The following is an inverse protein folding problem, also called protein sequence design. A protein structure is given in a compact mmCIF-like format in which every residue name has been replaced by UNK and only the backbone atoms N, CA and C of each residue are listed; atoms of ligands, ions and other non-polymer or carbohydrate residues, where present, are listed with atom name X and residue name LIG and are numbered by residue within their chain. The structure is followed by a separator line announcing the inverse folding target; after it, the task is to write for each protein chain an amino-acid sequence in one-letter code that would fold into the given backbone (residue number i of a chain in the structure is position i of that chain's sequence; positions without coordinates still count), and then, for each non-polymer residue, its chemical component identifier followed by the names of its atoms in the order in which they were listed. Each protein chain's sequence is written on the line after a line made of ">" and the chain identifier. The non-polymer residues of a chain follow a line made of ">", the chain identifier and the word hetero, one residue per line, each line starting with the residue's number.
data_IF_170375348780
#
_entry.id   IF_170375348780
#
_cell.length_a   1.000
_cell.length_b   1.000
_cell.length_c   1.000
_cell.angle_alpha   90.00
_cell.angle_beta   90.00
_cell.angle_gamma   90.00
#
_symmetry.space_group_name_H-M   'P 1'
#
loop_
_entity.id
_entity.type
_entity.pdbx_description
1 polymer ?
#
# COMPACT_ATOMS: atom_id res chain seq x y z
N UNK A 1 -18.02 -23.50 -20.83
CA UNK A 1 -17.51 -24.21 -21.51
C UNK A 1 -16.25 -23.34 -22.25
N UNK A 2 -16.08 -22.46 -21.86
CA UNK A 2 -14.69 -21.39 -22.49
C UNK A 2 -13.36 -21.47 -21.80
N UNK A 3 -13.25 -22.23 -20.45
CA UNK A 3 -12.09 -22.11 -19.74
C UNK A 3 -11.06 -23.39 -20.28
N UNK A 4 -11.97 -24.39 -20.95
CA UNK A 4 -11.21 -25.50 -21.15
C UNK A 4 -10.75 -25.33 -22.69
N UNK A 5 -11.13 -24.52 -23.49
CA UNK A 5 -10.79 -24.17 -24.75
C UNK A 5 -9.23 -23.18 -24.75
N UNK A 6 -8.78 -22.57 -23.44
CA UNK A 6 -7.57 -21.99 -23.53
C UNK A 6 -6.31 -22.16 -22.86
N UNK A 7 -6.00 -23.29 -22.10
CA UNK A 7 -5.48 -24.26 -21.32
C UNK A 7 -4.62 -24.78 -23.03
N UNK A 8 -5.22 -25.29 -24.06
CA UNK A 8 -4.54 -25.71 -25.73
C UNK A 8 -3.78 -24.49 -26.03
N UNK A 9 -5.02 -23.18 -26.06
CA UNK A 9 -3.93 -22.19 -27.17
C UNK A 9 -2.81 -21.58 -26.35
N UNK A 10 -2.71 -21.70 -25.07
CA UNK A 10 -1.39 -21.07 -24.57
C UNK A 10 -0.51 -21.59 -24.73
N UNK A 11 -0.22 -22.93 -24.40
CA UNK A 11 0.45 -23.98 -24.46
C UNK A 11 1.38 -23.72 -26.19
N UNK A 12 0.29 -24.10 -27.31
CA UNK A 12 0.76 -23.71 -29.22
C UNK A 12 1.33 -22.54 -28.73
N UNK A 13 0.70 -21.49 -28.52
CA UNK A 13 1.09 -20.28 -28.46
C UNK A 13 2.68 -20.05 -28.04
N UNK A 14 2.64 -20.23 -26.55
CA UNK A 14 4.25 -20.32 -25.99
C UNK A 14 4.98 -21.06 -26.67
N UNK A 15 4.83 -22.55 -27.05
CA UNK A 15 6.00 -23.10 -27.74
C UNK A 15 6.48 -22.61 -28.92
N UNK A 16 5.45 -22.11 -30.00
CA UNK A 16 5.61 -21.63 -31.16
C UNK A 16 6.25 -20.70 -31.33
N UNK A 17 6.57 -19.58 -30.19
CA UNK A 17 7.00 -18.80 -30.32
C UNK A 17 8.73 -18.53 -29.84
N UNK A 18 8.32 -19.66 -28.34
CA UNK A 18 10.26 -20.57 -28.21
C UNK A 18 10.80 -20.93 -29.50
N UNK A 19 10.43 -21.44 -30.18
CA UNK A 19 10.96 -22.04 -31.24
C UNK A 19 10.88 -20.61 -32.56
N UNK A 20 10.90 -19.73 -32.58
CA UNK A 20 11.07 -18.36 -33.48
C UNK A 20 11.61 -17.46 -32.51
N UNK A 21 12.27 -17.64 -31.95
CA UNK A 21 13.83 -16.49 -31.12
C UNK A 21 14.21 -15.57 -32.14
N UNK A 22 14.16 -15.38 -32.98
CA UNK A 22 14.76 -14.65 -33.91
C UNK A 22 13.30 -13.38 -34.57
N UNK A 23 12.07 -14.15 -34.38
CA UNK A 23 10.46 -13.27 -35.16
C UNK A 23 10.85 -11.75 -34.10
N UNK A 24 10.34 -10.81 -34.74
CA UNK A 24 10.18 -9.16 -34.07
C UNK A 24 8.94 -9.64 -33.25
N UNK A 25 8.67 -8.61 -32.33
CA UNK A 25 7.11 -8.51 -31.42
C UNK A 25 6.35 -8.02 -32.37
N UNK A 26 6.04 -7.67 -33.09
CA UNK A 26 5.48 -6.84 -34.28
C UNK A 26 4.89 -8.72 -34.85
N UNK A 27 5.71 -9.41 -35.45
CA UNK A 27 5.14 -10.64 -36.18
C UNK A 27 5.15 -11.58 -34.96
N UNK A 28 5.47 -11.84 -33.67
CA UNK A 28 4.59 -12.72 -32.81
C UNK A 28 3.48 -12.12 -32.90
N UNK A 29 2.47 -10.61 -32.67
CA UNK A 29 1.55 -10.03 -32.13
C UNK A 29 0.66 -10.78 -33.40
N UNK A 30 1.36 -10.49 -34.75
CA UNK A 30 0.42 -10.83 -35.75
C UNK A 30 -0.11 -12.31 -35.63
N UNK A 31 1.16 -13.27 -35.52
CA UNK A 31 0.99 -14.99 -35.29
C UNK A 31 0.05 -14.78 -34.29
N UNK A 32 -0.07 -14.33 -33.17
CA UNK A 32 -0.78 -14.50 -31.72
C UNK A 32 -2.55 -14.48 -32.58
N UNK A 33 -3.05 -13.60 -33.47
CA UNK A 33 -4.05 -13.24 -33.58
C UNK A 33 -4.65 -14.68 -34.63
N UNK A 34 -3.59 -15.07 -34.73
CA UNK A 34 -4.22 -16.00 -36.20
C UNK A 34 -4.33 -17.44 -35.21
N UNK A 35 -3.30 -18.17 -34.47
CA UNK A 35 -3.37 -18.81 -33.51
C UNK A 35 -4.27 -18.81 -32.44
N UNK A 36 -4.99 -17.58 -31.92
CA UNK A 36 -5.72 -17.75 -30.98
C UNK A 36 -7.57 -17.63 -31.73
N UNK A 37 -6.84 -17.20 -33.37
CA UNK A 37 -8.31 -17.02 -33.73
C UNK A 37 -9.20 -15.51 -33.85
N UNK A 38 -8.47 -14.40 -33.43
CA UNK A 38 -8.85 -13.38 -32.75
C UNK A 38 -9.28 -13.07 -34.16
N UNK A 39 -10.44 -13.17 -34.60
CA UNK A 39 -10.81 -12.72 -36.05
C UNK A 39 -12.15 -12.52 -36.28
N UNK A 40 -13.16 -12.14 -37.26
CA UNK A 40 -14.78 -12.22 -37.52
C UNK A 40 -14.83 -12.86 -38.74
N UNK A 41 -15.25 -14.43 -39.25
CA UNK A 41 -15.80 -14.56 -40.45
C UNK A 41 -16.57 -13.36 -40.86
N UNK A 42 -16.85 -12.80 -41.79
CA UNK A 42 -17.75 -12.26 -43.25
C UNK A 42 -17.28 -12.69 -44.21
N UNK A 43 -18.36 -13.12 -44.86
CA UNK A 43 -18.68 -13.83 -46.32
C UNK A 43 -17.78 -14.73 -46.46
N UNK A 44 -17.78 -15.60 -45.82
CA UNK A 44 -16.49 -16.65 -45.79
C UNK A 44 -15.18 -16.44 -45.77
N UNK A 45 -14.53 -15.00 -45.27
CA UNK A 45 -13.45 -14.89 -45.50
C UNK A 45 -13.44 -13.96 -43.84
N UNK A 46 -12.19 -14.83 -43.28
CA UNK A 46 -11.25 -14.68 -41.42
C UNK A 46 -10.77 -13.28 -41.88
N UNK A 47 -11.67 -12.10 -41.36
CA UNK A 47 -11.03 -10.40 -40.93
C UNK A 47 -10.16 -10.64 -39.36
N UNK A 48 -8.62 -10.61 -39.62
CA UNK A 48 -8.08 -10.43 -38.45
C UNK A 48 -7.93 -8.85 -38.18
N UNK A 49 -7.05 -8.72 -37.11
CA UNK A 49 -6.92 -7.16 -36.64
C UNK A 49 -5.75 -6.78 -37.59
N UNK A 50 -5.85 -5.49 -37.89
CA UNK A 50 -5.15 -4.97 -39.01
C UNK A 50 -3.92 -3.64 -38.47
N UNK A 51 -2.73 -3.94 -38.56
CA UNK A 51 -1.79 -3.14 -38.82
C UNK A 51 -1.88 -1.80 -38.94
N UNK A 52 -1.64 -0.65 -38.07
CA UNK A 52 -2.00 0.66 -38.34
C UNK A 52 -0.47 0.93 -38.54
N UNK A 53 -0.14 1.30 -37.06
CA UNK A 53 1.36 1.88 -36.71
C UNK A 53 2.32 1.16 -35.40
N UNK A 54 3.08 1.42 -35.69
CA UNK A 54 3.83 1.80 -34.29
C UNK A 54 4.47 3.23 -33.73
N UNK A 55 4.48 2.52 -32.48
CA UNK A 55 5.02 3.87 -31.94
C UNK A 55 6.00 3.58 -30.44
N UNK A 56 7.73 3.78 -30.53
CA UNK A 56 8.29 3.64 -29.73
C UNK A 56 8.73 4.80 -28.35
N UNK A 57 8.94 4.53 -27.45
CA UNK A 57 8.96 5.41 -26.32
C UNK A 57 10.23 5.14 -25.71
N UNK A 58 10.91 5.67 -24.40
CA UNK A 58 11.64 4.89 -23.97
C UNK A 58 11.49 3.51 -22.95
N UNK A 59 10.55 3.55 -22.98
CA UNK A 59 10.02 2.14 -22.18
C UNK A 59 9.71 1.27 -22.40
N UNK A 60 8.62 1.19 -23.85
CA UNK A 60 8.05 0.59 -24.38
C UNK A 60 7.66 0.79 -25.71
N UNK A 61 7.13 0.18 -26.88
CA UNK A 61 6.88 0.28 -28.04
C UNK A 61 5.71 -0.11 -27.90
N UNK A 62 4.38 0.79 -28.44
CA UNK A 62 2.65 0.79 -28.75
C UNK A 62 2.47 0.20 -30.32
N UNK A 63 2.46 -0.81 -30.08
CA UNK A 63 1.36 -1.51 -31.50
C UNK A 63 0.42 -1.22 -31.51
N UNK A 64 -0.25 -0.30 -32.79
CA UNK A 64 -1.60 -0.10 -32.74
C UNK A 64 -2.21 -0.99 -34.43
N UNK A 65 -3.22 -1.53 -33.91
CA UNK A 65 -4.15 -2.38 -34.63
C UNK A 65 -5.79 -1.83 -34.66
N UNK A 66 -6.18 -2.18 -35.66
CA UNK A 66 -7.76 -1.68 -36.32
C UNK A 66 -8.46 -2.92 -36.23
N UNK A 67 -9.67 -3.14 -35.68
CA UNK A 67 -9.87 -4.17 -35.38
C UNK A 67 -11.24 -4.44 -35.88
N UNK A 68 -11.52 -5.73 -36.19
CA UNK A 68 -12.81 -5.99 -37.39
C UNK A 68 -14.22 -5.82 -36.65
N UNK A 69 -15.10 -5.25 -36.99
CA UNK A 69 -16.24 -5.10 -36.23
C UNK A 69 -16.72 -6.53 -35.73
N UNK A 70 -17.47 -6.83 -34.64
CA UNK A 70 -17.27 -7.75 -33.84
C UNK A 70 -16.93 -8.41 -33.63
N UNK A 71 -15.76 -7.97 -32.80
CA UNK A 71 -14.93 -8.24 -31.84
C UNK A 71 -14.83 -7.40 -30.75
N UNK A 72 -15.34 -8.84 -29.75
CA UNK A 72 -15.71 -8.09 -27.98
C UNK A 72 -13.99 -7.70 -27.15
N UNK A 73 -13.88 -6.20 -27.02
CA UNK A 73 -12.98 -6.02 -26.61
C UNK A 73 -12.52 -6.72 -25.38
N UNK A 74 -13.13 -7.36 -24.36
CA UNK A 74 -13.26 -7.89 -23.16
C UNK A 74 -12.47 -9.66 -23.48
N UNK A 75 -12.77 -9.95 -24.61
CA UNK A 75 -12.13 -11.41 -25.18
C UNK A 75 -10.68 -11.20 -25.41
N UNK A 76 -10.32 -9.66 -25.96
CA UNK A 76 -8.57 -9.52 -25.96
C UNK A 76 -7.92 -9.14 -24.78
N UNK A 77 -8.73 -8.54 -23.97
CA UNK A 77 -7.71 -8.28 -22.71
C UNK A 77 -7.79 -9.38 -21.76
N UNK A 78 -8.18 -10.51 -21.79
CA UNK A 78 -7.97 -11.60 -21.10
C UNK A 78 -6.74 -12.61 -22.09
N UNK A 79 -6.59 -12.14 -23.29
CA UNK A 79 -5.51 -12.57 -24.06
C UNK A 79 -4.17 -11.75 -24.07
N UNK A 80 -4.19 -10.56 -22.85
CA UNK A 80 -2.65 -10.11 -22.54
C UNK A 80 -2.16 -11.04 -22.05
N UNK A 81 -2.47 -12.25 -20.72
CA UNK A 81 -1.45 -12.85 -20.02
C UNK A 81 -0.55 -13.50 -21.08
N UNK A 82 -1.86 -14.36 -22.13
CA UNK A 82 -0.93 -15.21 -23.32
C UNK A 82 0.38 -14.43 -24.23
N UNK A 83 -0.19 -12.90 -24.34
CA UNK A 83 0.70 -12.24 -25.21
C UNK A 83 2.31 -11.76 -24.14
N UNK A 84 1.86 -11.66 -22.83
CA UNK A 84 3.08 -11.33 -22.28
C UNK A 84 3.70 -12.77 -21.88
N UNK A 85 3.14 -13.93 -21.50
CA UNK A 85 4.03 -15.46 -21.91
C UNK A 85 4.67 -15.49 -23.06
N UNK A 86 4.07 -15.18 -24.06
CA UNK A 86 4.79 -15.27 -26.08
C UNK A 86 5.25 -14.74 -26.16
N UNK A 87 5.40 -13.29 -25.60
CA UNK A 87 6.97 -12.03 -25.99
C UNK A 87 7.69 -12.43 -24.78
N UNK A 88 7.82 -12.76 -23.73
CA UNK A 88 8.55 -12.89 -22.69
C UNK A 88 8.55 -10.92 -21.82
N UNK A 89 7.72 -10.49 -22.07
CA UNK A 89 7.81 -8.95 -21.96
C UNK A 89 6.32 -8.38 -21.17
N UNK A 90 6.14 -7.36 -20.52
CA UNK A 90 5.31 -7.20 -20.12
C UNK A 90 4.70 -6.52 -20.95
N UNK A 91 3.07 -6.55 -20.69
CA UNK A 91 1.68 -5.84 -21.73
C UNK A 91 0.58 -5.39 -21.28
N UNK A 92 0.46 -4.34 -21.77
CA UNK A 92 -0.80 -3.68 -21.52
C UNK A 92 -1.57 -3.59 -22.63
N UNK A 93 -3.24 -3.44 -22.45
CA UNK A 93 -4.06 -3.49 -23.63
C UNK A 93 -4.81 -2.55 -23.75
N UNK A 94 -4.84 -1.61 -24.60
CA UNK A 94 -6.26 -0.48 -24.29
C UNK A 94 -6.99 -0.46 -25.52
N UNK A 95 -8.13 0.11 -25.13
CA UNK A 95 -9.05 0.16 -26.88
C UNK A 95 -9.56 1.77 -26.74
N UNK A 96 -9.16 2.74 -27.60
CA UNK A 96 -10.20 3.46 -27.88
C UNK A 96 -10.46 3.91 -29.69
N UNK A 97 -11.68 4.38 -30.00
CA UNK A 97 -12.03 4.55 -30.63
C UNK A 97 -12.13 3.72 -31.84
N UNK A 98 -12.18 2.20 -31.48
CA UNK A 98 -12.18 1.17 -32.48
C UNK A 98 -10.47 0.86 -32.92
N UNK A 99 -9.67 1.47 -31.92
CA UNK A 99 -8.12 0.87 -32.26
C UNK A 99 -7.88 -0.01 -30.97
N UNK A 100 -7.39 -1.11 -31.25
CA UNK A 100 -6.38 -1.81 -30.30
C UNK A 100 -5.34 -1.20 -29.93
N UNK A 101 -4.71 -0.92 -28.90
CA UNK A 101 -2.92 -0.49 -28.21
C UNK A 101 -2.68 -1.57 -27.93
N UNK A 102 -1.41 -2.04 -27.92
CA UNK A 102 -0.78 -3.16 -27.27
C UNK A 102 0.48 -2.46 -27.10
N UNK A 103 0.59 -2.27 -25.92
CA UNK A 103 1.68 -1.80 -25.40
C UNK A 103 2.72 -2.91 -24.63
N UNK A 104 3.87 -3.10 -25.21
CA UNK A 104 4.79 -3.97 -25.22
C UNK A 104 5.94 -3.12 -24.21
N UNK A 105 6.60 -3.24 -23.19
CA UNK A 105 7.46 -2.62 -22.30
C UNK A 105 8.74 -3.59 -22.44
N UNK A 106 9.77 -2.91 -22.39
CA UNK A 106 11.42 -3.16 -22.57
C UNK A 106 11.62 -3.50 -21.11
N UNK A 107 11.05 -3.14 -20.37
CA UNK A 107 11.33 -3.45 -18.36
C UNK A 107 11.10 -3.99 -17.98
N UNK A 108 10.55 -5.15 -16.57
CA UNK A 108 9.82 -5.49 -15.88
C UNK A 108 9.99 -4.57 -14.78
N UNK A 109 9.07 -3.95 -13.70
CA UNK A 109 8.92 -3.74 -12.59
C UNK A 109 9.86 -3.99 -11.92
N UNK A 110 10.77 -3.85 -11.54
CA UNK A 110 12.46 -4.10 -10.78
C UNK A 110 12.13 -4.62 -9.56
N UNK A 111 12.17 -6.23 -9.22
CA UNK A 111 12.32 -7.03 -8.26
C UNK A 111 12.95 -6.34 -6.77
N UNK A 112 13.69 -4.97 -7.08
CA UNK A 112 14.26 -4.43 -5.70
C UNK A 112 14.47 -2.85 -6.21
N UNK A 113 14.09 -2.09 -5.91
CA UNK A 113 14.01 -0.92 -6.10
C UNK A 113 14.54 0.35 -4.28
N UNK A 114 15.76 0.86 -4.57
CA UNK A 114 15.85 1.90 -3.43
C UNK A 114 15.28 3.25 -2.98
N UNK A 115 14.69 3.36 -1.73
CA UNK A 115 14.47 4.56 -1.34
C UNK A 115 15.63 5.84 -1.77
N UNK A 116 15.09 6.84 -2.58
CA UNK A 116 16.40 7.76 -2.58
C UNK A 116 15.39 9.33 -2.25
N UNK A 117 16.20 10.31 -1.89
CA UNK A 117 15.44 11.62 -1.93
C UNK A 117 14.87 12.13 -2.99
N UNK A 118 15.00 12.00 -4.05
CA UNK A 118 14.47 12.11 -4.88
C UNK A 118 12.85 12.17 -4.72
N UNK A 119 12.96 11.09 -4.46
CA UNK A 119 11.25 10.75 -4.22
C UNK A 119 10.18 11.79 -3.43
N UNK A 120 11.06 12.26 -2.98
CA UNK A 120 10.25 13.41 -2.04
C UNK A 120 9.74 14.26 -2.52
N UNK A 121 8.54 14.77 -2.28
CA UNK A 121 7.75 16.17 -2.87
C UNK A 121 7.43 16.56 -1.72
N UNK A 122 8.52 17.72 -1.59
CA UNK A 122 8.70 18.76 -0.65
C UNK A 122 7.33 19.73 -0.05
N UNK A 123 6.99 19.85 1.12
CA UNK A 123 5.72 20.48 1.57
C UNK A 123 4.30 19.74 0.91
N UNK A 124 4.41 18.76 0.84
CA UNK A 124 3.30 18.18 0.26
C UNK A 124 3.17 17.20 1.36
N UNK A 125 1.76 16.60 1.18
CA UNK A 125 1.28 15.52 1.56
C UNK A 125 1.52 13.97 0.96
N UNK A 126 1.70 14.31 -0.59
CA UNK A 126 2.04 13.35 -1.42
C UNK A 126 3.32 12.34 -1.20
N UNK A 127 2.93 11.04 -0.84
CA UNK A 127 4.22 9.55 -0.41
C UNK A 127 4.37 9.08 -1.56
N UNK A 128 5.77 8.97 -1.80
CA UNK A 128 5.82 7.88 -2.39
C UNK A 128 5.43 6.24 -2.50
N UNK A 129 4.40 5.71 -3.00
CA UNK A 129 3.90 4.38 -2.47
C UNK A 129 4.61 3.48 -3.86
N UNK A 130 5.50 3.32 -4.77
CA UNK A 130 5.78 2.50 -5.34
C UNK A 130 6.02 2.84 -6.99
N UNK A 131 7.05 2.08 -7.34
CA UNK A 131 7.30 2.17 -8.84
C UNK A 131 6.29 0.70 -9.63
N UNK A 132 5.66 1.62 -10.55
CA UNK A 132 4.85 0.50 -11.31
C UNK A 132 5.42 0.14 -12.87
N UNK A 133 5.18 -0.58 -13.29
CA UNK A 133 5.46 -0.46 -14.88
C UNK A 133 5.97 0.76 -15.99
N UNK A 134 5.02 1.27 -15.80
CA UNK A 134 5.32 2.77 -16.62
C UNK A 134 5.54 4.18 -15.48
N UNK A 135 4.94 4.40 -14.67
CA UNK A 135 5.59 5.20 -13.51
C UNK A 135 5.63 5.03 -12.40
N UNK A 136 5.75 6.17 -11.80
CA UNK A 136 6.08 6.27 -10.21
C UNK A 136 4.83 6.33 -9.30
N UNK A 137 3.86 5.73 -8.69
CA UNK A 137 2.96 6.44 -7.81
C UNK A 137 2.83 6.81 -6.49
N UNK A 138 2.12 7.65 -6.36
CA UNK A 138 2.29 8.58 -5.48
C UNK A 138 0.87 8.52 -4.75
N UNK A 139 0.91 8.83 -3.48
CA UNK A 139 -0.52 9.13 -3.03
C UNK A 139 -0.57 10.23 -2.27
N UNK A 140 -1.65 10.82 -1.85
CA UNK A 140 -1.74 12.57 -1.65
C UNK A 140 -2.99 12.00 -0.15
N UNK A 141 -2.26 12.05 1.05
CA UNK A 141 -3.50 12.07 2.06
C UNK A 141 -4.44 13.13 2.54
N UNK A 142 -3.95 14.39 1.17
CA UNK A 142 -5.33 15.51 1.64
C UNK A 142 -6.22 15.24 0.65
N UNK A 143 -6.02 13.85 -0.46
CA UNK A 143 -7.14 13.67 -1.26
C UNK A 143 -8.13 12.46 -0.84
N UNK A 144 -7.20 11.32 -0.23
CA UNK A 144 -7.33 10.50 0.04
C UNK A 144 -7.02 9.92 1.40
N UNK A 145 -7.40 10.28 2.53
CA UNK A 145 -7.09 10.86 3.94
C UNK A 145 -6.67 9.20 4.82
N UNK A 146 -7.12 8.12 4.74
CA UNK A 146 -7.24 6.93 5.11
C UNK A 146 -6.20 5.77 4.01
N UNK A 147 -5.92 5.20 4.66
CA UNK A 147 -5.23 3.79 3.83
C UNK A 147 -5.19 2.45 4.92
N UNK A 148 -5.72 1.47 3.82
CA UNK A 148 -5.89 0.05 4.49
C UNK A 148 -4.34 -0.83 4.34
N UNK A 149 -3.91 -1.26 5.01
CA UNK A 149 -2.18 -2.12 4.35
C UNK A 149 -2.19 -3.47 4.83
N UNK A 150 -2.50 -4.50 3.85
CA UNK A 150 -2.30 -5.96 4.04
C UNK A 150 -1.07 -6.55 3.69
N UNK A 151 -0.68 -7.93 4.30
CA UNK A 151 0.44 -8.37 3.70
C UNK A 151 0.97 -9.27 4.77
N UNK A 152 1.46 -10.50 4.69
CA UNK A 152 2.55 -11.49 5.13
C UNK A 152 3.34 -10.72 5.78
N UNK A 153 4.21 -11.65 7.02
CA UNK A 153 4.93 -11.26 7.83
C UNK A 153 6.45 -11.22 6.38
N UNK A 154 7.23 -10.31 6.68
CA UNK A 154 8.50 -10.49 5.49
C UNK A 154 8.15 -9.88 4.36
N UNK A 155 7.09 -9.91 3.95
CA UNK A 155 6.80 -9.06 2.18
C UNK A 155 6.85 -7.66 2.48
N UNK A 156 6.78 -7.01 3.40
CA UNK A 156 7.32 -5.14 3.55
C UNK A 156 6.67 -4.53 3.85
N UNK A 157 5.42 -4.84 4.53
CA UNK A 157 4.24 -4.09 5.77
C UNK A 157 5.50 -2.91 6.37
N UNK A 158 6.19 -3.71 7.28
CA UNK A 158 6.83 -2.74 8.41
C UNK A 158 8.20 -1.62 7.68
N UNK A 159 8.75 -1.92 6.26
CA UNK A 159 9.70 -1.31 5.13
C UNK A 159 8.71 0.13 4.80
N UNK A 160 7.43 -0.65 4.76
CA UNK A 160 6.25 0.87 4.05
C UNK A 160 5.78 1.72 4.72
N UNK A 161 5.44 1.02 5.97
CA UNK A 161 5.34 2.12 7.01
C UNK A 161 6.27 3.04 7.66
N UNK A 162 7.62 2.85 7.55
CA UNK A 162 8.74 3.34 8.11
C UNK A 162 9.04 4.28 6.38
N UNK A 163 8.98 3.66 5.12
CA UNK A 163 8.94 4.68 4.31
C UNK A 163 8.25 5.76 4.26
N UNK A 164 6.73 5.73 4.73
CA UNK A 164 5.71 6.57 4.64
C UNK A 164 6.53 7.44 5.92
N UNK A 165 6.38 7.21 7.14
CA UNK A 165 7.02 8.07 7.97
C UNK A 165 7.92 9.04 7.93
N UNK A 166 9.44 8.21 7.49
CA UNK A 166 10.09 9.06 6.95
C UNK A 166 10.18 9.97 6.20
N UNK A 167 9.00 9.66 4.96
CA UNK A 167 9.22 10.75 3.82
C UNK A 167 8.24 11.89 4.63
N UNK A 168 7.34 11.44 5.44
CA UNK A 168 6.26 12.68 6.01
C UNK A 168 6.88 13.76 6.60
N UNK A 169 8.45 13.03 7.90
CA UNK A 169 8.97 13.78 8.42
C UNK A 169 9.90 14.45 7.80
N UNK A 170 10.53 14.51 6.79
CA UNK A 170 11.40 14.81 6.05
C UNK A 170 10.45 15.91 4.93
N UNK A 171 8.97 16.07 4.82
CA UNK A 171 8.30 16.64 3.95
C UNK A 171 7.44 17.51 4.54
N UNK A 172 7.58 17.32 5.83
CA UNK A 172 6.51 18.49 6.82
C UNK A 172 6.77 17.70 8.23
N UNK A 173 7.78 18.48 8.66
CA UNK A 173 8.55 17.78 10.03
C UNK A 173 7.79 19.19 10.74
N UNK A 174 7.42 20.26 10.41
CA UNK A 174 6.79 20.85 11.63
C UNK A 174 5.66 20.62 11.79
N UNK A 175 4.31 19.79 10.68
CA UNK A 175 3.16 19.98 10.75
C UNK A 175 2.33 18.47 10.80
N UNK A 176 3.84 17.45 10.72
CA UNK A 176 3.04 15.85 10.61
C UNK A 176 3.63 15.33 12.34
N UNK A 177 2.45 14.61 12.78
CA UNK A 177 2.22 14.18 13.95
C UNK A 177 1.78 12.66 14.06
N UNK A 178 2.41 11.86 14.21
CA UNK A 178 2.42 10.83 14.55
C UNK A 178 2.04 9.73 16.29
N UNK A 179 0.55 9.15 16.37
CA UNK A 179 0.09 8.21 17.13
C UNK A 179 0.30 6.91 16.67
N UNK A 180 0.95 5.68 17.13
CA UNK A 180 1.53 5.12 17.45
C UNK A 180 0.96 3.69 17.69
N UNK A 181 0.34 2.65 17.40
CA UNK A 181 0.02 1.82 18.07
C UNK A 181 0.48 0.18 17.82
N UNK A 182 1.24 0.15 18.39
CA UNK A 182 2.27 -1.41 18.19
C UNK A 182 2.05 -2.13 19.18
N UNK A 183 1.34 -2.88 19.48
CA UNK A 183 0.86 -3.98 19.93
C UNK A 183 1.23 -5.12 20.47
N UNK A 184 2.98 -5.52 19.94
CA UNK A 184 3.61 -6.71 19.96
C UNK A 184 5.00 -5.63 20.77
N UNK A 185 4.32 -4.87 21.88
CA UNK A 185 5.05 -4.84 22.94
C UNK A 185 6.16 -3.49 22.39
N UNK A 186 5.80 -2.58 21.48
CA UNK A 186 6.57 -1.76 20.75
C UNK A 186 8.00 -1.78 19.96
N UNK A 187 7.88 -3.49 19.80
CA UNK A 187 9.47 -4.21 19.41
C UNK A 187 9.99 -3.07 18.23
N UNK A 188 8.52 -3.13 17.00
CA UNK A 188 8.89 -2.16 15.98
C UNK A 188 9.12 -0.19 16.17
N UNK A 189 8.54 -0.17 16.43
CA UNK A 189 7.98 1.81 17.22
C UNK A 189 8.29 2.22 17.78
N UNK A 190 9.43 1.44 18.83
CA UNK A 190 9.18 1.83 20.47
C UNK A 190 10.79 3.18 19.97
N UNK A 191 11.32 2.75 18.98
CA UNK A 191 12.40 3.53 19.01
C UNK A 191 12.33 4.91 18.10
N UNK A 192 11.00 4.96 17.78
CA UNK A 192 10.38 6.66 17.01
C UNK A 192 10.04 7.20 18.13
N UNK A 193 9.69 6.99 19.61
CA UNK A 193 9.57 8.06 20.45
C UNK A 193 10.51 8.83 21.15
N UNK A 194 11.55 9.01 20.45
CA UNK A 194 12.63 9.84 20.64
C UNK A 194 12.45 11.06 19.56
N UNK A 195 11.65 10.84 18.42
CA UNK A 195 11.30 11.99 17.34
C UNK A 195 10.41 12.52 17.74
N UNK A 196 10.23 13.97 17.50
CA UNK A 196 9.50 15.17 17.76
C UNK A 196 8.35 15.18 17.37
N UNK A 197 8.29 14.61 16.13
CA UNK A 197 6.94 14.07 15.39
C UNK A 197 6.08 13.48 15.99
N UNK A 198 6.80 12.38 17.16
CA UNK A 198 6.23 10.84 17.36
C UNK A 198 5.34 11.69 18.64
N UNK A 199 4.09 12.02 18.59
CA UNK A 199 3.44 12.56 19.94
C UNK A 199 3.49 10.82 21.00
N UNK A 200 3.27 9.48 20.90
CA UNK A 200 3.24 8.80 21.57
C UNK A 200 2.71 7.62 20.54
N UNK A 201 3.81 6.40 21.49
CA UNK A 201 4.05 5.03 20.84
C UNK A 201 3.26 4.19 22.06
N UNK A 202 1.64 3.24 21.56
CA UNK A 202 0.90 2.54 22.33
C UNK A 202 1.73 1.30 22.71
N UNK A 203 1.73 0.25 23.36
CA UNK A 203 2.48 -0.58 23.66
C UNK A 203 1.90 -2.10 23.96
N UNK A 204 0.51 -1.38 24.17
CA UNK A 204 -0.37 -2.58 25.17
C UNK A 204 -1.98 -1.77 24.39
N UNK A 205 -3.13 -2.64 25.54
CA UNK A 205 -4.12 -2.28 24.79
C UNK A 205 -4.93 -0.92 25.64
N UNK A 206 -4.62 -1.08 26.97
CA UNK A 206 -4.67 -0.32 27.75
C UNK A 206 -4.44 1.56 27.32
N UNK A 207 -2.78 1.23 27.03
CA UNK A 207 -2.15 2.86 26.23
C UNK A 207 -2.93 2.98 24.99
N UNK A 208 -3.56 1.66 24.27
CA UNK A 208 -4.23 2.29 22.78
C UNK A 208 -4.95 3.26 23.10
N UNK A 209 -6.00 2.68 24.29
CA UNK A 209 -7.30 3.15 24.46
C UNK A 209 -7.01 4.16 25.08
N UNK A 210 -6.21 4.82 25.79
CA UNK A 210 -5.54 6.08 26.39
C UNK A 210 -5.61 7.09 25.20
N UNK A 211 -4.47 7.01 24.20
CA UNK A 211 -4.07 7.40 23.16
C UNK A 211 -5.40 7.59 22.20
N UNK A 212 -6.45 7.00 21.90
CA UNK A 212 -7.59 6.96 21.00
C UNK A 212 -8.71 8.32 21.56
N UNK A 213 -8.61 7.76 23.31
CA UNK A 213 -9.11 8.79 23.73
C UNK A 213 -8.58 10.50 23.36
N UNK A 214 -7.33 10.75 23.45
CA UNK A 214 -6.98 12.04 23.57
C UNK A 214 -7.08 12.15 22.08
N UNK A 215 -6.44 11.28 20.94
CA UNK A 215 -7.05 11.60 19.67
C UNK A 215 -8.37 12.37 19.39
N UNK A 216 -9.63 11.54 19.94
CA UNK A 216 -10.90 11.97 20.08
C UNK A 216 -11.17 13.17 20.80
N UNK A 217 -10.61 13.88 21.47
CA UNK A 217 -10.67 14.87 22.15
C UNK A 217 -10.40 15.93 21.61
N UNK A 218 -9.34 15.82 20.51
CA UNK A 218 -8.63 16.55 19.91
C UNK A 218 -9.50 16.68 18.48
N UNK A 219 -10.24 15.21 17.72
CA UNK A 219 -11.34 15.89 16.82
C UNK A 219 -12.64 16.80 17.02
N UNK A 220 -13.34 16.65 18.57
CA UNK A 220 -13.70 16.74 19.14
C UNK A 220 -13.44 18.90 19.02
N UNK A 221 -12.68 19.05 19.46
CA UNK A 221 -11.97 20.51 19.54
C UNK A 221 -11.55 21.28 17.85
N UNK A 222 -11.05 20.09 17.08
CA UNK A 222 -11.35 20.72 15.98
C UNK A 222 -12.42 20.72 15.35
N UNK A 223 -13.62 19.67 15.58
CA UNK A 223 -14.56 19.90 14.68
C UNK A 223 -15.57 21.36 15.27
N UNK A 224 -15.06 21.81 16.63
CA UNK A 224 -15.51 23.13 17.29
C UNK A 224 -15.23 24.65 16.31
N UNK A 225 -13.71 24.17 16.53
CA UNK A 225 -12.97 25.38 15.94
C UNK A 225 -13.42 25.42 14.37
N UNK A 226 -13.52 24.64 13.44
CA UNK A 226 -14.24 24.08 12.38
C UNK A 226 -15.32 25.25 12.05
N UNK A 227 -16.46 24.86 12.93
CA UNK A 227 -17.63 25.15 12.83
C UNK A 227 -18.06 26.51 13.04
N UNK A 228 -16.82 26.72 14.23
CA UNK A 228 -16.83 28.52 14.47
C UNK A 228 -16.41 29.32 13.29
N UNK A 229 -15.50 28.80 12.35
CA UNK A 229 -14.65 29.33 11.06
C UNK A 229 -15.73 28.75 9.98
N UNK A 230 -16.71 28.26 9.92
CA UNK A 230 -17.55 28.06 8.99
C UNK A 230 -17.13 26.93 7.52
N UNK A 231 -15.78 26.49 8.17
CA UNK A 231 -15.61 25.65 7.51
C UNK A 231 -15.51 24.13 7.12
N UNK A 232 -16.02 23.32 6.28
CA UNK A 232 -16.73 21.75 6.41
C UNK A 232 -15.16 20.98 6.05
N UNK A 233 -13.84 21.06 5.25
CA UNK A 233 -12.67 20.37 5.33
C UNK A 233 -11.26 21.41 5.97
N UNK A 234 -10.53 20.35 6.35
CA UNK A 234 -9.11 21.10 7.17
C UNK A 234 -8.14 21.97 6.04
N UNK A 235 -8.19 21.40 4.89
CA UNK A 235 -7.40 21.65 3.91
C UNK A 235 -8.24 23.04 3.22
N UNK A 236 -9.69 24.01 3.26
CA UNK A 236 -9.79 24.88 2.93
C UNK A 236 -9.09 25.93 4.69
N UNK A 237 -8.64 25.10 5.36
CA UNK A 237 -8.32 26.36 6.64
C UNK A 237 -7.31 26.32 6.47
N UNK A 238 -6.39 27.68 7.07
CA UNK A 238 -4.73 27.90 7.65
C UNK A 238 -3.94 26.44 8.23
N UNK A 239 -4.77 26.12 8.92
CA UNK A 239 -4.09 24.87 9.54
C UNK A 239 -3.41 23.89 9.25
N UNK A 240 -2.29 24.02 9.47
CA UNK A 240 -1.38 22.81 8.40
C UNK A 240 -1.15 21.20 8.91
N UNK A 241 -0.87 21.57 10.66
CA UNK A 241 -1.29 20.16 11.31
C UNK A 241 -1.84 18.82 10.89
N UNK A 242 -0.92 17.90 10.17
CA UNK A 242 -1.79 16.70 10.37
C UNK A 242 -1.32 15.12 11.05
N UNK A 243 -2.38 14.43 11.24
CA UNK A 243 -2.66 13.87 12.46
C UNK A 243 -2.37 12.34 12.39
N UNK A 244 -1.36 11.58 12.23
CA UNK A 244 -1.27 10.25 11.34
C UNK A 244 -1.88 9.18 12.42
N UNK A 245 -2.55 8.39 12.45
CA UNK A 245 -2.48 7.27 13.46
C UNK A 245 -2.18 6.03 12.73
N UNK A 246 -1.34 5.51 13.28
CA UNK A 246 -0.86 4.26 12.67
C UNK A 246 -1.15 3.04 13.97
N UNK A 247 -1.86 1.85 13.21
CA UNK A 247 -2.20 0.80 13.64
C UNK A 247 -0.97 -0.19 13.20
N UNK A 248 -0.11 -0.93 13.20
CA UNK A 248 1.05 -1.86 12.37
C UNK A 248 0.07 -3.81 12.42
N UNK A 249 -0.55 -3.42 13.88
CA UNK A 249 -1.37 -4.51 13.57
C UNK A 249 -2.88 -4.86 14.28
N UNK A 250 -3.73 -4.67 13.27
CA UNK A 250 -5.58 -4.52 13.64
C UNK A 250 -5.65 -5.78 13.93
N UNK A 251 -5.61 -7.12 14.01
CA UNK A 251 -5.78 -8.51 14.82
C UNK A 251 -5.28 -7.99 15.89
N UNK A 252 -4.13 -7.45 16.81
CA UNK A 252 -4.37 -7.19 18.02
C UNK A 252 -5.25 -6.34 18.69
N UNK A 253 -6.10 -5.83 18.11
CA UNK A 253 -6.95 -4.96 18.57
C UNK A 253 -8.73 -5.79 18.16
N UNK A 254 -8.43 -7.22 17.54
CA UNK A 254 -9.58 -7.95 17.66
C UNK A 254 -10.33 -8.54 18.60
N UNK A 255 -11.48 -8.42 19.39
CA UNK A 255 -11.93 -8.48 20.56
C UNK A 255 -12.68 -9.97 20.30
N UNK A 256 -11.85 -11.36 20.52
CA UNK A 256 -12.06 -11.99 20.06
C UNK A 256 -12.86 -13.22 21.39
N UNK A 257 -13.39 -14.09 21.14
CA UNK A 257 -14.16 -14.35 22.56
C UNK A 257 -13.77 -15.29 23.40
N UNK A 258 -12.64 -15.95 22.96
CA UNK A 258 -11.38 -16.28 24.35
C UNK A 258 -10.51 -15.43 25.50
N UNK A 259 -10.79 -14.32 25.38
CA UNK A 259 -10.33 -13.17 26.12
C UNK A 259 -11.49 -12.83 27.60
N UNK A 260 -10.96 -12.44 28.40
CA UNK A 260 -11.73 -11.91 29.67
C UNK A 260 -12.80 -10.52 28.99
N UNK A 261 -14.27 -10.62 29.60
CA UNK A 261 -15.32 -9.43 29.43
C UNK A 261 -14.47 -8.03 29.10
N UNK A 262 -13.65 -7.74 30.23
CA UNK A 262 -13.41 -6.62 30.28
C UNK A 262 -11.99 -6.04 29.40
N UNK A 263 -11.28 -6.91 29.06
CA UNK A 263 -10.45 -7.05 27.95
C UNK A 263 -11.30 -6.90 26.30
N UNK A 264 -12.33 -7.71 26.29
CA UNK A 264 -13.15 -7.54 25.09
C UNK A 264 -13.66 -5.95 24.66
N UNK A 265 -14.37 -6.13 25.83
CA UNK A 265 -14.92 -4.44 25.91
C UNK A 265 -14.11 -3.33 25.73
N UNK A 266 -12.91 -3.19 25.96
CA UNK A 266 -11.86 -2.94 26.02
C UNK A 266 -10.94 -2.49 24.47
N UNK A 267 -11.43 -3.38 23.86
CA UNK A 267 -10.42 -4.30 22.44
C UNK A 267 -11.47 -3.36 21.65
N UNK A 268 -12.76 -3.94 21.73
CA UNK A 268 -14.09 -3.20 21.25
C UNK A 268 -14.18 -1.37 21.32
N UNK A 269 -14.22 -0.83 22.22
CA UNK A 269 -14.16 0.59 22.09
C UNK A 269 -13.12 1.28 21.29
N UNK A 270 -11.64 0.57 21.08
CA UNK A 270 -10.71 0.89 20.38
C UNK A 270 -10.67 1.14 19.11
N UNK A 271 -11.79 -0.57 18.89
CA UNK A 271 -12.20 -0.17 17.21
C UNK A 271 -13.34 0.59 16.67
N UNK A 272 -13.82 0.79 17.91
CA UNK A 272 -15.23 1.87 17.42
C UNK A 272 -14.85 3.40 17.18
N UNK A 273 -13.22 3.70 18.23
CA UNK A 273 -12.50 5.12 18.19
C UNK A 273 -11.63 5.17 16.79
N UNK A 274 -11.60 4.04 16.73
CA UNK A 274 -10.71 3.96 14.50
C UNK A 274 -11.71 3.95 13.90
N UNK A 275 -12.90 3.12 13.94
CA UNK A 275 -14.18 3.69 12.77
C UNK A 275 -14.76 4.86 12.95
N UNK A 276 -14.38 5.45 13.95
CA UNK A 276 -15.09 6.67 14.34
C UNK A 276 -13.84 7.76 13.59
N UNK A 277 -12.60 7.73 13.47
CA UNK A 277 -11.30 8.67 12.79
C UNK A 277 -11.58 8.27 11.24
N UNK A 278 -11.35 6.94 11.23
CA UNK A 278 -11.48 6.43 9.88
C UNK A 278 -13.24 7.24 8.85
N UNK A 279 -14.06 7.48 9.52
CA UNK A 279 -15.22 8.16 9.11
C UNK A 279 -15.59 9.72 9.12
N UNK A 280 -15.20 10.03 9.46
CA UNK A 280 -14.76 11.47 10.03
C UNK A 280 -13.43 12.25 10.39
N UNK A 281 -12.57 11.88 10.26
CA UNK A 281 -11.13 12.28 11.23
C UNK A 281 -10.46 12.84 9.45
N UNK A 282 -10.71 12.58 8.33
CA UNK A 282 -10.19 12.75 7.03
C UNK A 282 -10.42 14.72 6.88
N UNK A 283 -11.64 14.81 6.64
CA UNK A 283 -11.95 16.31 6.91
C UNK A 283 -11.81 17.00 7.88
N UNK A 284 -10.93 16.64 9.18
CA UNK A 284 -10.64 17.52 10.47
C UNK A 284 -8.85 17.09 10.39
N UNK A 285 -8.51 16.86 9.56
CA UNK A 285 -6.49 16.74 9.65
C UNK A 285 -6.33 15.23 10.38
N UNK A 286 -6.96 14.36 10.56
CA UNK A 286 -6.61 12.97 10.89
C UNK A 286 -6.31 11.85 9.72
N UNK A 287 -5.66 11.39 9.83
CA UNK A 287 -5.25 9.88 9.05
C UNK A 287 -4.86 9.10 9.56
N UNK A 288 -5.70 7.64 9.58
CA UNK A 288 -5.86 6.73 9.35
C UNK A 288 -4.91 5.76 8.88
N UNK A 289 -3.70 4.92 9.25
CA UNK A 289 -2.86 3.81 8.34
C UNK A 289 -3.21 2.69 9.35
N UNK A 290 -4.16 2.06 9.02
CA UNK A 290 -4.49 0.79 9.46
C UNK A 290 -4.26 -0.43 8.89
N UNK A 291 -2.64 -1.06 9.75
CA UNK A 291 -2.53 -2.15 9.06
C UNK A 291 -2.56 -3.87 9.50
N UNK A 292 -2.73 -4.44 8.92
CA UNK A 292 -3.19 -6.27 9.27
C UNK A 292 -2.09 -7.12 8.32
N UNK A 293 -2.26 -8.28 9.19
CA UNK A 293 -0.78 -9.36 8.62
C UNK A 293 -1.62 -10.18 7.79
N UNK A 294 -3.06 -10.44 7.97
CA UNK A 294 -3.72 -11.56 7.53
C UNK A 294 -5.53 -11.10 7.54
N UNK A 295 -6.07 -10.03 6.41
CA UNK A 295 -7.35 -9.87 6.63
C UNK A 295 -8.39 -10.49 6.59
N UNK A 296 -9.24 -10.59 8.29
CA UNK A 296 -10.20 -11.07 7.95
C UNK A 296 -11.65 -10.47 8.14
N UNK A 297 -12.87 -10.71 7.92
CA UNK A 297 -14.20 -9.70 8.33
C UNK A 297 -13.68 -9.05 9.96
N UNK A 298 -13.47 -9.87 10.81
CA UNK A 298 -13.12 -9.88 12.06
C UNK A 298 -12.15 -8.78 12.39
N UNK A 299 -10.84 -9.30 11.62
CA UNK A 299 -9.60 -8.79 11.87
C UNK A 299 -9.42 -7.11 11.08
N UNK A 300 -10.35 -6.86 10.05
CA UNK A 300 -10.37 -5.16 9.23
C UNK A 300 -11.44 -4.94 9.21
N UNK A 301 -11.99 -4.27 10.46
CA UNK A 301 -12.99 -3.68 10.36
C UNK A 301 -14.05 -3.48 9.27
N UNK A 302 -15.44 -3.44 9.10
CA UNK A 302 -15.95 -2.72 7.93
C UNK A 302 -15.88 -1.57 7.76
N UNK A 303 -16.22 -0.62 8.89
CA UNK A 303 -16.30 1.27 8.83
C UNK A 303 -14.89 1.29 8.00
N UNK A 304 -13.76 0.69 8.70
CA UNK A 304 -12.34 1.29 8.62
C UNK A 304 -12.30 1.49 7.31
N UNK A 305 -12.44 -0.16 6.64
CA UNK A 305 -12.34 -0.44 5.59
C UNK A 305 -13.03 0.39 4.47
N UNK A 306 -14.32 0.62 4.59
CA UNK A 306 -15.00 0.91 3.42
C UNK A 306 -14.83 2.93 3.25
N UNK A 307 -14.18 3.62 4.37
CA UNK A 307 -13.56 4.28 4.50
C UNK A 307 -12.19 4.84 4.40
N UNK A 308 -11.50 3.83 4.01
CA UNK A 308 -10.27 3.86 3.35
C UNK A 308 -10.38 3.55 1.85
N UNK A 309 -10.09 4.84 1.18
CA UNK A 309 -10.38 4.13 -0.35
C UNK A 309 -8.92 3.88 -0.65
N UNK A 310 -7.92 4.03 -0.08
CA UNK A 310 -6.14 3.82 -0.67
C UNK A 310 -6.54 2.08 0.06
N UNK A 311 -5.68 1.49 -0.53
CA UNK A 311 -5.86 0.13 -0.36
C UNK A 311 -4.03 -0.93 -1.05
N UNK A 312 -3.49 -0.82 -0.19
CA UNK A 312 -2.24 -1.57 -0.40
C UNK A 312 -2.17 -3.00 -0.01
N UNK A 313 -2.16 -4.26 -0.87
CA UNK A 313 -1.69 -5.48 -0.22
C UNK A 313 -0.32 -5.87 -1.07
N UNK A 314 0.62 -6.37 0.05
CA UNK A 314 1.83 -7.14 -0.33
C UNK A 314 1.09 -8.88 -0.36
N UNK A 315 1.46 -9.49 -0.93
CA UNK A 315 1.41 -11.34 -1.09
C UNK A 315 0.47 -11.50 0.10
N UNK A 316 -0.01 -12.33 0.06
CA UNK A 316 -1.14 -12.96 0.93
C UNK A 316 -1.61 -14.45 0.40
N UNK A 317 -1.65 -15.18 0.89
CA UNK A 317 -1.62 -16.65 0.86
C UNK A 317 -2.82 -17.47 0.19
N UNK A 318 -3.97 -16.24 0.08
CA UNK A 318 -5.75 -16.56 -0.39
C UNK A 318 -6.21 -15.96 -1.31
N UNK A 319 -6.91 -16.31 -2.19
CA UNK A 319 -8.27 -14.99 -2.88
C UNK A 319 -9.10 -14.90 -1.62
N UNK A 320 -9.52 -15.09 -1.07
CA UNK A 320 -9.87 -14.96 0.22
C UNK A 320 -9.82 -13.68 0.85
N UNK A 321 -8.32 -14.00 1.57
CA UNK A 321 -7.68 -12.64 2.02
C UNK A 321 -7.53 -11.59 1.53
N UNK A 322 -7.08 -12.04 0.15
CA UNK A 322 -6.97 -10.96 -1.25
C UNK A 322 -8.24 -10.20 -1.13
N UNK A 323 -9.48 -10.55 -1.27
CA UNK A 323 -11.20 -10.17 -1.51
C UNK A 323 -11.49 -9.17 -0.71
N UNK A 324 -10.85 -9.89 0.91
CA UNK A 324 -10.77 -9.09 1.80
C UNK A 324 -10.00 -7.93 1.98
N UNK A 325 -8.86 -7.44 1.51
CA UNK A 325 -7.73 -6.40 1.93
C UNK A 325 -8.03 -5.42 0.59
N UNK A 326 -8.76 -6.25 -0.54
CA UNK A 326 -8.41 -5.19 -1.70
C UNK A 326 -10.07 -5.17 -2.49
N UNK A 327 -11.17 -5.53 -1.88
CA UNK A 327 -12.51 -5.98 -2.72
C UNK A 327 -11.99 -6.56 -4.00
N UNK A 328 -10.68 -7.22 -4.08
CA UNK A 328 -10.77 -8.44 -4.97
C UNK A 328 -9.47 -9.39 -5.07
N UNK A 329 -8.98 -10.36 -6.06
CA UNK A 329 -8.70 -11.32 -6.15
C UNK A 329 -6.99 -10.43 -6.18
N UNK A 330 -6.12 -11.13 -6.16
CA UNK A 330 -4.01 -10.82 -6.83
C UNK A 330 -3.73 -11.10 -6.32
N UNK A 331 -3.55 -10.65 -4.70
CA UNK A 331 -2.17 -11.05 -3.71
C UNK A 331 -1.43 -11.96 -3.73
N UNK A 332 -2.51 -13.15 -3.78
CA UNK A 332 -2.01 -14.45 -3.46
C UNK A 332 -1.58 -15.08 -4.95
N UNK A 333 -1.75 -14.36 -6.04
CA UNK A 333 -0.42 -14.21 -7.49
C UNK A 333 0.75 -13.32 -7.68
N UNK A 334 0.62 -12.91 -6.65
CA UNK A 334 2.12 -12.09 -6.40
C UNK A 334 3.30 -12.54 -6.29
N UNK A 335 4.53 -12.73 -6.99
CA UNK A 335 5.47 -13.21 -6.88
C UNK A 335 5.80 -13.20 -5.44
N UNK A 336 6.92 -14.11 -4.85
CA UNK A 336 7.69 -14.07 -3.45
C UNK A 336 8.55 -13.24 -3.48
N UNK A 337 8.09 -11.82 -3.67
CA UNK A 337 9.50 -10.22 -3.60
C UNK A 337 8.84 -10.16 -2.54
N UNK A 338 9.80 -9.39 -1.65
CA UNK A 338 9.92 -8.32 -0.63
C UNK A 338 9.54 -7.14 -1.05
N UNK A 339 8.41 -6.03 -0.99
CA UNK A 339 8.33 -5.30 -1.86
C UNK A 339 7.14 -4.85 -2.61
N UNK A 340 6.69 -6.29 -3.66
CA UNK A 340 5.93 -6.54 -4.07
C UNK A 340 4.39 -6.27 -3.87
N UNK A 341 3.65 -5.44 -4.52
CA UNK A 341 2.43 -5.02 -3.78
C UNK A 341 1.62 -5.00 -5.11
N UNK A 342 -0.01 -4.69 -5.00
CA UNK A 342 -1.28 -4.21 -5.41
C UNK A 342 -1.65 -2.89 -4.89
N UNK A 343 -1.43 -2.12 -5.33
CA UNK A 343 -1.90 -0.76 -4.86
C UNK A 343 -3.05 -0.52 -5.49
N UNK A 344 -4.55 -0.15 -4.68
CA UNK A 344 -5.79 0.03 -5.22
C UNK A 344 -5.98 1.46 -5.13
N UNK A 345 -6.95 2.37 -5.51
CA UNK A 345 -7.54 3.77 -5.09
C UNK A 345 -8.27 3.22 -6.27
N UNK A 346 -8.99 4.64 -7.36
CA UNK A 346 -9.64 4.33 -8.56
C UNK A 346 -9.69 3.00 -9.39
N UNK A 347 -8.17 2.44 -9.34
CA UNK A 347 -7.68 1.31 -10.55
C UNK A 347 -6.36 0.65 -9.68
N UNK A 348 -6.83 -0.47 -9.64
CA UNK A 348 -4.94 -1.67 -9.17
C UNK A 348 -4.55 -1.40 -10.07
N UNK A 349 -2.64 -1.04 -9.30
CA UNK A 349 -1.60 -1.08 -9.96
C UNK A 349 -0.86 -1.74 -9.55
N UNK A 350 0.25 -3.23 -9.65
CA UNK A 350 0.81 -3.45 -9.47
C UNK A 350 2.61 -2.82 -9.45
N UNK A 351 2.95 -2.81 -8.61
CA UNK A 351 4.46 -1.90 -8.21
C UNK A 351 4.74 -2.05 -6.86
N UNK A 352 6.76 -2.22 -7.19
CA UNK A 352 7.62 -2.21 -6.16
C UNK A 352 7.82 -1.24 -5.41
N UNK A 353 7.49 -1.21 -3.70
CA UNK A 353 7.27 -0.70 -2.87
C UNK A 353 9.04 0.10 -2.86
N UNK A 354 9.62 0.94 -2.37
CA UNK A 354 10.98 1.37 -2.31
C UNK A 354 11.39 0.61 -0.84
N UNK A 355 12.91 0.39 -1.44
CA UNK A 355 13.52 -0.54 0.45
C UNK A 355 14.19 0.81 0.75
N UNK A 356 13.93 1.22 1.65
CA UNK A 356 14.70 1.75 2.96
C UNK A 356 15.68 1.18 3.87
N UNK A 357 16.97 1.13 3.69
CA UNK A 357 17.61 0.54 4.76
C UNK A 357 17.77 1.13 6.48
N UNK A 358 17.04 0.49 7.74
CA UNK A 358 17.25 1.29 8.81
C UNK A 358 18.08 2.12 8.92
N UNK A 359 19.06 1.62 9.11
CA UNK A 359 20.80 2.56 9.04
C UNK A 359 20.39 3.97 8.30
N UNK A 360 19.97 4.25 6.92
CA UNK A 360 20.10 5.28 6.25
C UNK A 360 18.85 5.88 6.72
N UNK A 361 17.50 5.23 7.19
CA UNK A 361 16.60 5.66 7.73
C UNK A 361 16.99 6.67 8.44
N UNK A 362 17.63 5.80 10.10
CA UNK A 362 18.26 6.69 10.72
C UNK A 362 18.92 7.89 10.67
N UNK A 363 19.89 7.59 10.15
CA UNK A 363 21.07 9.08 9.44
C UNK A 363 20.35 9.79 9.38
N UNK A 364 19.29 9.92 8.28
CA UNK A 364 18.01 10.91 7.64
C UNK A 364 17.31 11.57 8.97
N UNK A 365 17.00 10.65 10.34
CA UNK A 365 15.76 11.49 10.35
C UNK A 365 16.63 11.64 12.55
N UNK A 366 17.88 11.37 12.46
CA UNK A 366 18.73 11.82 13.59
C UNK A 366 18.44 13.39 13.95
N UNK A 367 18.10 14.45 12.92
CA UNK A 367 18.40 15.75 13.30
C UNK A 367 16.85 16.15 13.84
N UNK A 368 16.00 14.90 14.09
CA UNK A 368 14.58 15.50 14.46
C UNK A 368 14.63 14.32 16.06
N UNK A 369 15.68 13.76 16.22
CA UNK A 369 15.17 13.46 17.94
C UNK A 369 15.58 14.75 18.78
N UNK A 370 14.41 14.27 20.14
CA UNK A 370 14.51 15.23 21.05
C UNK A 370 15.84 15.22 22.02
N UNK A 371 16.72 15.69 22.26
CA UNK A 371 17.88 15.78 23.12
C UNK A 371 17.23 15.78 24.49
N UNK A 372 16.78 14.36 24.82
CA UNK A 372 16.55 14.49 26.25
C UNK A 372 17.66 15.06 27.01
N UNK A 373 17.50 15.91 27.70
CA UNK A 373 18.29 17.12 28.78
C UNK A 373 18.11 15.55 30.22
N UNK A 374 19.01 14.87 30.30
CA UNK A 374 19.65 14.19 31.67
C UNK A 374 19.30 15.11 32.54
N UNK A 375 18.07 14.79 33.62
CA UNK A 375 18.47 15.87 34.85
C UNK A 375 19.38 15.15 35.20
N UNK A 376 20.51 15.78 35.44
CA UNK A 376 21.82 16.04 36.48
C UNK A 376 21.24 15.32 37.39
N UNK A 377 21.65 14.52 37.78
CA UNK A 377 21.28 13.59 39.51
C UNK A 377 22.31 14.31 40.07
N UNK A 378 21.96 15.30 41.55
CA UNK A 378 23.12 15.32 41.92
C UNK A 378 23.23 14.34 42.95
N UNK A 379 25.03 14.22 42.64
CA UNK A 379 25.36 13.19 43.83
C UNK A 379 26.08 14.26 45.08
N UNK A 380 24.82 13.90 46.10
CA UNK A 380 25.02 14.04 47.50
C UNK A 380 23.82 13.62 48.24
N UNK A 381 24.54 12.47 49.02
CA UNK A 381 24.62 11.80 50.37
C UNK A 381 24.77 11.03 50.29
N UNK A 382 25.89 10.55 50.62
CA UNK A 382 26.38 8.81 51.07
C UNK A 382 26.31 9.19 52.53
N UNK A 383 25.14 8.52 53.19
CA UNK A 383 25.21 8.54 54.42
C UNK A 383 25.36 6.78 55.15
N UNK A 384 26.79 7.26 55.56
CA UNK A 384 27.06 5.85 56.14
C UNK A 384 26.34 4.86 57.00
N UNK A 385 25.86 3.98 56.92
CA UNK A 385 25.24 2.79 57.59
C UNK A 385 25.90 1.60 57.73
N UNK A 386 26.25 1.12 58.91
CA UNK A 386 26.96 -0.09 59.13
C UNK A 386 26.42 -1.59 58.69
N UNK A 387 27.46 -2.39 58.65
CA UNK A 387 27.58 -3.53 58.51
C UNK A 387 26.90 -4.10 59.69
N UNK A 388 25.97 -5.11 59.53
CA UNK A 388 25.87 -6.18 60.86
C UNK A 388 25.53 -7.76 60.21
N UNK A 389 26.48 -8.59 60.17
CA UNK A 389 26.59 -10.12 59.25
C UNK A 389 25.30 -10.34 60.33
N UNK A 390 24.41 -11.42 60.34
CA UNK A 390 23.73 -12.11 60.54
C UNK A 390 23.95 -13.42 59.73
N UNK A 391 25.08 -14.33 60.21
CA UNK A 391 24.72 -16.19 59.72
C UNK A 391 23.57 -16.65 60.78
N UNK A 392 23.02 -17.15 59.98
CA UNK A 392 22.24 -18.40 60.37
C UNK A 392 22.42 -19.28 60.04
N UNK A 393 22.68 -20.90 60.56
CA UNK A 393 23.10 -22.34 60.66
C UNK A 393 22.08 -22.88 59.70
#
# INVERSE_FOLDING_TARGET
>A
MMSLLLIPVTFITVAYFYQNKGMTDKKKIATFFEITKVCVQHKGELQYPIFIKEVEDDISINYVYKLPLGIPSQLIKKLAEVLEEGLYKPVKISFQQRELYIRVFKQQIPERWNWSKDLLKEHTWNVMIGKALDKHIYHDFEKTPHMCVSGMTRFGKTVFLKNIMTSLILQQPQHVKFHIIDLKEGLEFSPYKDLSQVVEVAENPEQALEMLVRVREKMVNQIEIMKKSYFNNIVDTSIKERCFIIVDEGANLCPTQGLPKKQRDLLYICQEMLSEIARIGGGLGFRLIFCTQYPTADTLPRQIKQNSDAKLGFRLPTAVASQVALDESGLEELPSLPGRALFKTDRTEEIQVPYLKDKDMWDLLKQYKVVKQHEASNPQTESKANRDFIHFE
#
